data_IF_351134864265
#
_entry.id   IF_351134864265
#
_cell.length_a   1.000
_cell.length_b   1.000
_cell.length_c   1.000
_cell.angle_alpha   90.00
_cell.angle_beta   90.00
_cell.angle_gamma   90.00
#
_symmetry.space_group_name_H-M   'P 1'
#
loop_
_entity.id
_entity.type
_entity.pdbx_description
1 polymer ?
#
# COMPACT_ATOMS: atom_id res chain seq x y z
N UNK A 1 8.95 15.62 33.61
CA UNK A 1 8.30 14.51 32.31
C UNK A 1 8.38 13.44 32.49
N UNK A 2 7.38 12.45 33.01
CA UNK A 2 7.62 11.53 33.11
C UNK A 2 8.14 10.40 31.88
N UNK A 3 9.09 9.73 32.34
CA UNK A 3 9.74 9.08 30.92
C UNK A 3 8.58 7.89 30.82
N UNK A 4 7.94 7.74 29.87
CA UNK A 4 7.21 6.64 29.27
C UNK A 4 7.87 6.04 28.67
N UNK A 5 8.06 4.47 29.34
CA UNK A 5 8.60 3.47 28.66
C UNK A 5 8.07 2.97 27.29
N UNK A 6 8.21 3.26 25.88
CA UNK A 6 7.85 2.71 25.05
C UNK A 6 8.19 1.01 24.95
N UNK A 7 7.78 0.03 24.50
CA UNK A 7 7.58 -1.14 24.42
C UNK A 7 8.64 -1.01 23.07
N UNK A 8 8.35 -0.37 22.05
CA UNK A 8 8.91 -0.28 20.52
C UNK A 8 7.94 1.00 19.77
N UNK A 9 8.50 1.31 18.55
CA UNK A 9 7.62 2.00 18.17
C UNK A 9 8.01 1.61 16.53
N UNK A 10 6.74 1.79 15.95
CA UNK A 10 6.50 1.01 14.46
C UNK A 10 6.15 2.62 13.42
N UNK A 11 7.10 2.49 12.87
CA UNK A 11 6.83 3.30 11.77
C UNK A 11 6.17 3.23 10.30
N UNK A 12 5.52 3.75 10.31
CA UNK A 12 4.89 3.15 8.78
C UNK A 12 5.70 4.07 7.34
N UNK A 13 6.47 3.05 6.77
CA UNK A 13 7.04 3.85 5.53
C UNK A 13 5.95 3.57 4.04
N UNK A 14 6.69 2.96 3.57
CA UNK A 14 6.21 3.26 1.88
C UNK A 14 6.93 2.43 0.73
N UNK A 15 6.21 1.52 -0.32
CA UNK A 15 6.97 1.00 -1.28
C UNK A 15 7.56 2.18 -2.04
N UNK A 16 7.18 3.08 -1.94
CA UNK A 16 8.08 4.34 -2.33
C UNK A 16 9.66 4.74 -2.43
N UNK A 17 9.50 4.14 -1.20
CA UNK A 17 11.33 4.34 -0.81
C UNK A 17 11.83 3.55 -1.78
N UNK A 18 11.81 2.97 -2.40
CA UNK A 18 12.19 1.61 -3.24
C UNK A 18 12.62 2.61 -4.84
N UNK A 19 11.91 3.24 -5.03
CA UNK A 19 12.03 3.96 -6.49
C UNK A 19 11.30 2.78 -7.54
N UNK A 20 12.01 2.70 -8.42
CA UNK A 20 12.29 1.64 -9.97
C UNK A 20 12.22 0.42 -9.39
N UNK A 21 11.66 -0.59 -9.61
CA UNK A 21 12.03 -1.62 -9.33
C UNK A 21 12.76 -2.34 -10.41
N UNK A 22 14.18 -2.28 -10.23
CA UNK A 22 14.36 -3.68 -11.04
C UNK A 22 14.75 -4.80 -11.52
N UNK A 23 13.84 -5.28 -10.82
CA UNK A 23 13.22 -6.72 -10.63
C UNK A 23 12.28 -6.75 -10.50
N UNK A 24 11.41 -8.29 -10.91
CA UNK A 24 9.72 -8.56 -10.58
C UNK A 24 9.64 -8.45 -9.23
N UNK A 25 10.70 -8.25 -8.40
CA UNK A 25 9.82 -8.15 -6.86
C UNK A 25 11.22 -7.61 -6.36
N UNK A 26 10.38 -6.52 -5.24
CA UNK A 26 11.59 -5.56 -4.29
C UNK A 26 11.21 -6.62 -2.94
N UNK A 27 12.02 -6.37 -2.44
CA UNK A 27 12.81 -7.39 -1.34
C UNK A 27 13.43 -6.21 0.16
N UNK A 28 13.19 -6.24 1.27
CA UNK A 28 12.99 -5.25 2.38
C UNK A 28 14.60 -5.13 2.31
N UNK A 29 15.79 -5.83 1.63
CA UNK A 29 16.98 -6.17 1.86
C UNK A 29 17.70 -5.07 0.10
N UNK A 30 16.54 -4.61 -0.60
CA UNK A 30 17.22 -4.31 -1.67
C UNK A 30 17.01 -2.95 -1.66
N UNK A 31 18.17 -2.17 -2.64
CA UNK A 31 18.61 -0.97 -2.11
C UNK A 31 17.45 0.24 -2.28
N UNK A 32 17.30 0.99 -1.37
CA UNK A 32 16.14 2.48 -1.78
C UNK A 32 17.01 3.13 -2.50
N UNK A 33 16.17 3.96 -3.25
CA UNK A 33 15.84 4.98 -4.49
C UNK A 33 14.87 5.61 -4.69
N UNK A 34 14.42 6.49 -3.76
CA UNK A 34 13.24 6.84 -4.09
C UNK A 34 13.38 8.33 -4.94
N UNK A 35 12.33 7.99 -6.06
CA UNK A 35 12.34 9.12 -6.96
C UNK A 35 11.35 10.45 -6.73
N UNK A 36 10.40 10.37 -6.27
CA UNK A 36 10.06 11.56 -5.60
C UNK A 36 9.81 12.21 -4.17
N UNK A 37 9.44 13.19 -3.92
CA UNK A 37 9.26 14.07 -2.45
C UNK A 37 8.69 12.94 -1.33
N UNK A 38 7.39 12.01 -1.50
CA UNK A 38 6.68 11.39 -0.45
C UNK A 38 7.56 10.23 -0.29
N UNK A 39 8.21 9.32 -1.23
CA UNK A 39 9.22 8.39 -1.07
C UNK A 39 10.44 8.89 -0.48
N UNK A 40 10.97 9.79 -0.47
CA UNK A 40 12.38 10.61 0.36
C UNK A 40 11.81 10.62 1.18
N UNK A 41 10.94 11.55 2.00
CA UNK A 41 10.69 11.70 3.36
C UNK A 41 10.12 10.23 4.11
N UNK A 42 9.98 9.26 3.13
CA UNK A 42 9.53 7.96 4.16
C UNK A 42 10.98 7.10 4.68
N UNK A 43 11.79 7.50 3.53
CA UNK A 43 12.89 6.33 3.52
C UNK A 43 13.85 8.01 4.21
N UNK A 44 13.85 9.09 4.60
CA UNK A 44 14.42 9.67 5.70
C UNK A 44 13.78 9.42 6.92
N UNK A 45 12.44 9.50 7.15
CA UNK A 45 11.48 8.88 8.46
C UNK A 45 12.58 7.37 9.16
N UNK A 46 12.35 6.22 7.62
CA UNK A 46 13.06 5.12 8.61
C UNK A 46 14.69 5.38 8.60
N UNK A 47 15.33 6.18 8.13
CA UNK A 47 16.63 6.47 8.78
C UNK A 47 16.64 6.97 10.17
N UNK A 48 15.88 8.68 10.40
CA UNK A 48 15.66 8.81 11.80
C UNK A 48 15.17 8.08 12.52
N UNK A 49 14.34 7.20 12.16
CA UNK A 49 13.37 5.93 13.48
C UNK A 49 14.71 4.97 13.76
N UNK A 50 15.69 4.60 12.55
CA UNK A 50 16.58 3.34 13.32
C UNK A 50 17.65 4.53 14.22
N UNK A 51 18.11 5.91 13.49
CA UNK A 51 19.17 6.33 14.69
C UNK A 51 18.69 6.84 15.80
N UNK A 52 17.37 7.41 15.71
CA UNK A 52 16.85 7.61 16.94
C UNK A 52 16.82 6.39 17.75
N UNK A 53 16.01 5.45 17.32
CA UNK A 53 15.89 4.56 18.41
C UNK A 53 16.83 3.77 19.09
N UNK A 54 17.83 3.23 18.19
CA UNK A 54 18.69 2.96 18.75
C UNK A 54 19.90 3.60 19.48
N UNK A 55 19.76 5.29 19.15
CA UNK A 55 20.22 6.02 20.46
C UNK A 55 19.73 6.41 21.80
N UNK A 56 18.27 6.00 21.97
CA UNK A 56 17.59 6.01 23.07
C UNK A 56 17.36 4.09 23.32
N UNK A 57 17.88 3.17 22.68
CA UNK A 57 17.70 1.55 23.00
C UNK A 57 15.99 1.27 22.93
N UNK A 58 15.44 1.89 21.81
CA UNK A 58 13.54 2.03 22.09
C UNK A 58 14.36 0.73 20.89
N UNK A 59 12.91 -0.29 20.85
CA UNK A 59 13.16 -0.96 19.55
C UNK A 59 12.32 -0.69 18.50
N UNK A 60 12.18 -1.20 17.57
CA UNK A 60 12.01 -0.26 16.54
C UNK A 60 11.04 -1.54 15.49
N UNK A 61 10.16 -0.95 14.79
CA UNK A 61 9.30 -1.97 13.37
C UNK A 61 9.34 -1.12 12.41
N UNK A 62 9.74 -1.02 10.75
CA UNK A 62 9.27 -0.66 9.96
C UNK A 62 8.93 -1.15 9.02
N UNK A 63 7.04 -0.30 8.23
CA UNK A 63 6.32 -1.31 7.76
C UNK A 63 6.11 -0.64 6.36
N UNK A 64 6.63 -1.12 5.31
CA UNK A 64 6.41 -0.64 3.90
C UNK A 64 4.91 -1.41 3.07
N UNK A 65 3.99 -0.34 3.16
CA UNK A 65 3.04 -1.06 2.47
C UNK A 65 3.24 -0.28 1.01
N UNK A 66 2.43 -1.23 0.19
CA UNK A 66 1.98 -0.42 -1.20
C UNK A 66 0.68 -0.30 -1.54
N UNK A 67 -0.27 0.61 -1.93
CA UNK A 67 -1.20 0.69 -2.86
C UNK A 67 -2.24 -0.20 -1.86
N UNK A 68 -2.59 0.88 -0.75
CA UNK A 68 -3.22 0.60 0.43
C UNK A 68 -4.76 0.95 0.06
N UNK A 69 -5.65 0.14 -0.23
CA UNK A 69 -7.32 1.23 -0.56
C UNK A 69 -8.35 0.14 0.32
N UNK A 70 -9.16 0.90 0.16
CA UNK A 70 -10.90 -0.03 1.05
C UNK A 70 -11.77 1.06 1.43
N UNK A 71 -12.28 0.53 2.49
CA UNK A 71 -13.45 1.68 3.30
C UNK A 71 -12.77 2.82 3.93
N UNK A 72 -13.48 4.29 4.12
CA UNK A 72 -12.58 5.20 4.59
C UNK A 72 -11.38 5.59 3.78
N UNK A 73 -10.65 5.38 2.56
CA UNK A 73 -9.91 5.94 1.92
C UNK A 73 -10.13 7.32 1.23
N UNK A 74 -9.71 8.27 1.71
CA UNK A 74 -9.77 9.89 1.72
C UNK A 74 -8.60 10.00 1.13
N UNK A 75 -7.52 9.43 0.56
CA UNK A 75 -5.95 10.22 0.18
C UNK A 75 -5.99 10.70 -0.90
N UNK A 76 -7.26 10.16 -2.11
CA UNK A 76 -6.88 10.93 -3.42
C UNK A 76 -5.94 10.29 -4.24
N UNK A 77 -5.88 8.60 -3.99
CA UNK A 77 -4.99 7.53 -5.03
C UNK A 77 -6.14 7.00 -5.56
N UNK A 78 -5.46 6.57 -6.91
CA UNK A 78 -5.70 6.08 -8.41
C UNK A 78 -6.68 4.91 -7.63
N UNK A 79 -6.88 4.50 -6.70
CA UNK A 79 -8.29 3.21 -6.24
C UNK A 79 -9.45 4.34 -5.74
N UNK A 80 -9.16 4.99 -4.80
CA UNK A 80 -10.74 6.51 -5.01
C UNK A 80 -10.76 7.07 -6.00
N UNK A 81 -10.07 7.28 -6.21
CA UNK A 81 -10.41 8.59 -7.69
C UNK A 81 -10.91 7.37 -8.65
N UNK A 82 -11.05 6.37 -9.10
CA UNK A 82 -11.54 5.66 -9.92
C UNK A 82 -12.81 4.67 -9.51
N UNK A 83 -13.18 4.49 -7.98
CA UNK A 83 -14.03 4.36 -7.63
C UNK A 83 -14.73 5.27 -7.72
N UNK A 84 -14.81 6.67 -7.36
CA UNK A 84 -15.57 7.75 -6.99
C UNK A 84 -15.71 8.13 -8.81
N UNK A 85 -14.97 8.43 -9.24
CA UNK A 85 -15.58 8.40 -10.77
C UNK A 85 -16.45 7.33 -11.64
N UNK A 86 -16.63 6.10 -11.01
CA UNK A 86 -17.06 4.79 -11.65
C UNK A 86 -18.02 5.43 -11.12
N UNK A 87 -18.82 5.62 -9.86
CA UNK A 87 -19.91 6.07 -8.82
C UNK A 87 -20.56 7.26 -9.81
N UNK A 88 -20.08 8.39 -10.28
CA UNK A 88 -20.42 9.48 -10.61
C UNK A 88 -20.57 9.37 -12.27
N UNK A 89 -20.16 7.89 -12.88
CA UNK A 89 -20.48 7.49 -14.11
C UNK A 89 -19.44 8.69 -15.57
N UNK A 90 -18.51 8.78 -14.73
CA UNK A 90 -17.40 10.31 -15.25
C UNK A 90 -16.40 9.01 -16.11
N UNK A 91 -15.77 9.56 -16.60
CA UNK A 91 -14.70 8.68 -17.38
C UNK A 91 -13.64 8.69 -16.96
N UNK A 92 -12.85 7.18 -16.73
CA UNK A 92 -11.63 7.15 -15.95
C UNK A 92 -10.58 7.44 -17.08
N UNK A 93 -9.14 8.22 -16.58
CA UNK A 93 -8.30 8.43 -17.28
C UNK A 93 -7.20 7.08 -16.71
N UNK A 94 -7.00 6.42 -17.35
CA UNK A 94 -5.91 5.20 -16.86
C UNK A 94 -4.13 5.67 -17.90
N UNK A 95 -3.29 6.37 -16.82
CA UNK A 95 -2.12 6.92 -17.32
C UNK A 95 -1.09 5.59 -17.15
N UNK A 96 -0.58 4.99 -18.17
CA UNK A 96 0.08 3.90 -18.58
C UNK A 96 -0.77 2.66 -17.74
N UNK A 97 -1.83 2.26 -19.03
CA UNK A 97 -2.32 0.63 -18.47
C UNK A 97 -1.89 -0.72 -18.06
N UNK A 98 -0.07 -0.58 -18.46
CA UNK A 98 0.38 -1.59 -18.04
C UNK A 98 1.05 -1.43 -16.68
N UNK A 99 1.08 -0.08 -16.21
CA UNK A 99 1.78 0.25 -14.82
C UNK A 99 0.93 -0.56 -13.50
N UNK A 100 1.95 -1.05 -13.03
CA UNK A 100 1.47 -2.31 -12.11
C UNK A 100 1.59 -1.69 -10.47
N UNK A 101 1.09 -2.09 -9.66
CA UNK A 101 1.16 -1.66 -8.17
C UNK A 101 0.21 -3.00 -7.51
N UNK A 102 1.03 -3.31 -6.04
CA UNK A 102 0.32 -4.28 -5.67
C UNK A 102 -0.51 -3.62 -4.64
N UNK A 103 -1.73 -4.29 -5.32
CA UNK A 103 -2.93 -3.59 -3.95
C UNK A 103 -3.00 -4.28 -3.10
N UNK A 104 -2.55 -3.63 -1.79
CA UNK A 104 -2.97 -3.82 -0.46
C UNK A 104 -4.38 -3.67 0.14
N UNK A 105 -5.49 -4.44 0.50
CA UNK A 105 -6.51 -3.99 1.15
C UNK A 105 -6.96 -3.79 2.53
N UNK A 106 -6.78 -2.73 2.75
CA UNK A 106 -6.74 -2.12 4.14
C UNK A 106 -7.09 -3.22 5.60
N UNK A 107 -7.67 -3.94 5.77
CA UNK A 107 -7.79 -4.98 6.48
C UNK A 107 -6.49 -5.94 6.84
N UNK A 108 -5.94 -6.04 5.42
CA UNK A 108 -4.55 -6.87 5.61
C UNK A 108 -3.70 -6.31 6.07
N UNK A 109 -3.39 -5.12 5.56
CA UNK A 109 -2.62 -4.05 6.40
C UNK A 109 -2.59 -3.61 7.57
N UNK A 110 -3.63 -3.75 8.11
CA UNK A 110 -3.68 -3.69 9.67
C UNK A 110 -3.51 -5.06 10.35
N UNK A 111 -4.14 -6.01 9.84
CA UNK A 111 -3.83 -7.21 10.60
C UNK A 111 -2.17 -7.30 10.36
N UNK A 112 -1.34 -7.25 9.50
CA UNK A 112 -0.17 -7.46 9.09
C UNK A 112 0.36 -6.39 9.82
N UNK A 113 -0.27 -4.84 9.89
CA UNK A 113 0.97 -3.92 11.05
C UNK A 113 0.48 -4.65 12.63
N UNK A 114 -0.58 -5.21 12.92
CA UNK A 114 -0.47 -5.74 14.27
C UNK A 114 0.08 -6.96 14.58
N UNK A 115 0.36 -7.81 13.97
CA UNK A 115 1.18 -8.65 13.56
C UNK A 115 2.81 -8.69 13.79
N UNK A 116 2.98 -7.88 13.25
CA UNK A 116 4.58 -6.89 12.96
C UNK A 116 4.87 -5.98 14.52
N UNK A 117 3.59 -5.22 15.15
CA UNK A 117 3.88 -4.30 16.08
C UNK A 117 4.05 -5.50 17.25
N UNK A 118 2.97 -6.54 17.55
CA UNK A 118 3.14 -7.30 18.51
C UNK A 118 4.42 -8.43 18.67
N UNK A 119 4.86 -9.05 17.80
CA UNK A 119 5.84 -10.50 17.42
C UNK A 119 6.85 -9.57 18.20
N UNK A 120 7.45 -10.21 18.72
CA UNK A 120 9.30 -10.20 19.14
C UNK A 120 10.38 -10.48 18.23
N UNK A 121 9.34 -11.17 17.20
CA UNK A 121 10.75 -11.86 16.30
C UNK A 121 10.75 -10.24 15.29
N UNK A 122 9.57 -9.32 14.78
CA UNK A 122 9.83 -7.87 14.20
C UNK A 122 10.75 -6.55 15.49
N UNK A 123 11.27 -7.19 16.34
CA UNK A 123 12.20 -6.32 16.30
C UNK A 123 13.19 -5.44 15.70
N UNK A 124 13.55 -4.40 15.39
CA UNK A 124 14.76 -3.79 14.91
C UNK A 124 14.41 -4.49 13.63
N UNK A 125 13.17 -4.88 12.63
CA UNK A 125 12.91 -5.30 11.86
C UNK A 125 12.45 -4.30 10.22
N UNK A 126 12.63 -4.60 9.44
CA UNK A 126 11.64 -4.01 8.14
C UNK A 126 10.90 -5.24 7.41
N UNK A 127 9.39 -4.84 7.23
CA UNK A 127 8.38 -5.71 6.64
C UNK A 127 7.99 -4.86 5.40
N UNK A 128 7.88 -5.38 4.54
CA UNK A 128 7.16 -5.07 3.46
C UNK A 128 5.44 -5.99 3.58
N UNK A 129 4.58 -5.15 3.65
CA UNK A 129 3.05 -5.67 4.19
C UNK A 129 2.22 -5.17 2.92
N UNK A 130 2.18 -6.11 2.12
CA UNK A 130 1.02 -6.32 0.68
C UNK A 130 0.37 -7.61 0.76
N UNK A 131 -0.64 -7.07 -0.71
CA UNK A 131 -0.80 -8.59 -0.71
C UNK A 131 0.02 -9.49 -1.44
N UNK A 132 1.44 -9.28 -1.59
CA UNK A 132 2.41 -10.14 -2.78
C UNK A 132 2.48 -9.94 -3.92
N UNK A 133 1.44 -9.84 -4.59
CA UNK A 133 1.16 -9.80 -6.24
C UNK A 133 0.97 -8.85 -6.63
N UNK A 134 1.30 -7.60 -7.49
CA UNK A 134 1.15 -6.99 -8.30
C UNK A 134 0.13 -6.91 -9.22
N UNK A 135 -0.58 -6.14 -9.63
CA UNK A 135 -1.61 -6.32 -10.86
C UNK A 135 -1.68 -4.89 -11.48
N UNK A 136 -1.75 -5.19 -12.80
CA UNK A 136 -1.94 -3.50 -13.54
C UNK A 136 -3.33 -2.40 -13.25
N UNK A 137 -3.23 -1.30 -13.97
CA UNK A 137 -3.88 -0.69 -13.63
C UNK A 137 -5.02 -0.75 -14.58
N UNK A 138 -4.82 -1.53 -15.84
CA UNK A 138 -6.18 -1.93 -16.55
C UNK A 138 -7.05 -2.85 -15.85
N UNK A 139 -6.22 -4.09 -15.08
CA UNK A 139 -6.94 -5.56 -14.32
C UNK A 139 -7.67 -4.30 -13.51
N UNK A 140 -6.99 -3.62 -12.35
CA UNK A 140 -7.74 -2.88 -11.91
C UNK A 140 -9.25 -2.29 -12.16
N UNK A 141 -9.35 -1.42 -13.60
CA UNK A 141 -10.51 -1.47 -14.13
C UNK A 141 -11.11 -2.29 -14.76
N UNK A 142 -10.63 -3.54 -15.10
CA UNK A 142 -11.32 -4.82 -15.70
C UNK A 142 -12.32 -5.39 -14.29
N UNK A 143 -11.53 -5.31 -13.13
CA UNK A 143 -12.32 -6.05 -12.03
C UNK A 143 -13.74 -4.72 -11.24
N UNK A 144 -13.67 -2.86 -11.56
CA UNK A 144 -14.40 -2.46 -11.32
C UNK A 144 -15.46 -2.20 -12.29
N UNK A 145 -15.09 -2.91 -13.52
CA UNK A 145 -16.26 -2.60 -14.68
C UNK A 145 -17.13 -3.95 -14.36
N UNK A 146 -16.96 -5.04 -13.44
CA UNK A 146 -17.94 -5.86 -13.06
C UNK A 146 -19.03 -5.55 -12.62
N UNK A 147 -18.85 -4.29 -11.77
CA UNK A 147 -19.69 -3.56 -10.41
C UNK A 147 -20.39 -2.31 -11.18
N UNK A 148 -19.76 -1.85 -12.49
CA UNK A 148 -20.32 -0.36 -12.83
C UNK A 148 -19.83 -0.86 -14.69
N UNK A 149 -21.38 -1.90 -15.06
CA UNK A 149 -21.12 -1.94 -16.52
C UNK A 149 -21.07 -0.77 -17.42
N UNK A 150 -21.23 0.05 -17.18
CA UNK A 150 -21.30 1.42 -18.14
C UNK A 150 -19.41 1.82 -18.06
N UNK A 151 -19.18 1.84 -17.00
CA UNK A 151 -17.73 2.43 -16.95
C UNK A 151 -17.39 2.85 -18.31
N UNK A 152 -17.14 4.09 -18.70
CA UNK A 152 -15.85 4.40 -19.42
C UNK A 152 -14.43 4.56 -19.11
N UNK A 153 -13.94 4.47 -19.84
CA UNK A 153 -12.38 4.68 -19.54
C UNK A 153 -11.24 5.03 -20.84
N UNK A 154 -10.65 5.84 -20.85
CA UNK A 154 -9.49 6.39 -22.00
C UNK A 154 -7.88 5.99 -21.35
N UNK A 155 -7.07 5.57 -22.16
CA UNK A 155 -5.43 5.45 -22.10
C UNK A 155 -4.83 6.37 -22.33
N UNK A 156 -4.26 7.32 -21.22
CA UNK A 156 -2.66 8.00 -21.55
C UNK A 156 -1.59 7.16 -20.98
N UNK A 157 0.02 7.62 -22.11
CA UNK A 157 0.95 7.55 -21.54
C UNK A 157 1.20 7.69 -20.35
N UNK A 158 1.95 6.54 -19.63
CA UNK A 158 2.83 7.11 -18.25
C UNK A 158 3.32 7.73 -18.01
N UNK A 159 2.48 8.28 -16.59
CA UNK A 159 3.78 9.44 -16.07
C UNK A 159 5.36 9.28 -15.83
N UNK A 160 6.20 9.64 -16.16
CA UNK A 160 7.34 9.30 -15.91
C UNK A 160 8.10 9.81 -14.83
N UNK A 161 7.43 10.79 -14.38
CA UNK A 161 7.83 11.15 -13.58
C UNK A 161 7.47 10.11 -11.70
N UNK A 162 6.93 9.17 -11.93
CA UNK A 162 6.55 8.46 -11.18
C UNK A 162 6.91 6.87 -11.68
N UNK A 163 7.94 5.97 -9.98
CA UNK A 163 8.77 5.27 -10.45
C UNK A 163 7.25 3.54 -10.88
N UNK A 164 8.63 3.39 -11.65
CA UNK A 164 7.84 1.86 -12.02
C UNK A 164 8.17 1.02 -10.84
N UNK A 165 6.79 0.60 -10.41
CA UNK A 165 6.42 -0.23 -9.19
C UNK A 165 6.16 -1.69 -9.98
N UNK A 166 6.14 -2.89 -8.75
CA UNK A 166 5.65 -3.83 -9.25
C UNK A 166 5.14 -5.00 -7.70
N UNK A 167 5.60 -6.02 -7.60
CA UNK A 167 5.07 -7.05 -6.86
C UNK A 167 6.28 -6.50 -5.53
N UNK A 168 6.00 -6.52 -4.15
CA UNK A 168 6.82 -6.50 -3.26
C UNK A 168 7.05 -7.58 -2.65
N UNK A 169 8.00 -8.85 -2.17
CA UNK A 169 8.16 -9.60 -1.25
C UNK A 169 7.80 -9.80 -0.39
N UNK A 170 6.40 -10.46 0.14
CA UNK A 170 6.39 -10.71 1.54
C UNK A 170 6.85 -12.06 2.15
N UNK A 171 7.94 -12.53 1.81
CA UNK A 171 8.32 -13.81 2.08
C UNK A 171 8.75 -13.71 3.61
N UNK A 172 9.50 -12.59 3.56
CA UNK A 172 9.65 -12.28 5.27
C UNK A 172 8.57 -11.92 6.22
N UNK A 173 8.08 -11.21 5.89
CA UNK A 173 6.63 -11.20 7.29
C UNK A 173 5.75 -12.87 7.23
N UNK A 174 5.55 -13.55 6.28
CA UNK A 174 4.95 -14.96 5.82
C UNK A 174 6.06 -15.64 6.77
N UNK A 175 7.47 -15.55 6.77
CA UNK A 175 7.95 -16.84 7.82
C UNK A 175 8.11 -16.19 9.16
N UNK A 176 8.07 -14.88 9.42
CA UNK A 176 8.69 -14.11 11.07
C UNK A 176 7.60 -14.20 11.94
N UNK A 177 6.57 -13.69 10.58
CA UNK A 177 5.05 -12.98 11.21
C UNK A 177 3.65 -14.00 11.20
N UNK A 178 4.05 -15.14 10.61
CA UNK A 178 2.56 -15.90 9.79
C UNK A 178 1.92 -15.11 8.87
N UNK A 179 2.31 -14.01 8.45
CA UNK A 179 1.12 -13.25 7.78
C UNK A 179 0.66 -13.54 6.39
N UNK A 180 -0.77 -13.78 6.41
CA UNK A 180 -1.86 -14.52 5.81
C UNK A 180 -2.47 -13.49 4.81
N UNK A 181 -2.14 -12.37 3.35
CA UNK A 181 -3.14 -11.84 3.60
C UNK A 181 -4.14 -12.18 2.56
N UNK A 182 -5.51 -12.14 3.12
CA UNK A 182 -6.71 -12.91 2.89
C UNK A 182 -7.52 -12.01 1.41
N UNK A 183 -7.46 -10.76 1.29
CA UNK A 183 -8.02 -9.97 0.31
C UNK A 183 -7.23 -9.77 -1.46
N UNK A 184 -7.34 -10.83 -1.91
CA UNK A 184 -7.26 -10.68 -3.25
C UNK A 184 -7.74 -9.12 -3.90
N UNK A 185 -7.41 -8.52 -5.06
CA UNK A 185 -8.25 -7.21 -5.71
C UNK A 185 -9.39 -7.20 -5.98
N UNK A 186 -10.12 -8.44 -6.57
CA UNK A 186 -11.18 -9.12 -6.56
C UNK A 186 -12.23 -8.44 -5.20
N UNK A 187 -12.10 -9.87 -3.87
CA UNK A 187 -12.41 -9.51 -3.19
C UNK A 187 -12.34 -8.27 -1.82
N UNK A 188 -11.32 -7.78 -2.16
CA UNK A 188 -11.10 -6.28 -1.58
C UNK A 188 -12.13 -5.29 -2.45
N UNK A 189 -12.04 -5.10 -4.02
CA UNK A 189 -12.97 -4.17 -4.94
C UNK A 189 -14.61 -4.48 -3.92
N UNK A 190 -15.23 -5.99 -4.02
CA UNK A 190 -16.33 -6.49 -3.54
C UNK A 190 -16.65 -5.28 -2.43
N UNK A 191 -15.87 -5.57 -1.59
CA UNK A 191 -15.81 -5.13 0.08
C UNK A 191 -15.90 -3.51 -0.40
N UNK A 192 -14.45 -3.10 -0.75
CA UNK A 192 -14.86 -1.36 -1.31
C UNK A 192 -16.15 -0.41 -1.67
N UNK A 193 -16.89 -1.43 -3.27
CA UNK A 193 -17.70 -1.29 -3.74
C UNK A 193 -19.12 -1.14 -3.01
N UNK A 194 -18.83 -2.00 -2.23
CA UNK A 194 -20.56 -2.14 -1.36
C UNK A 194 -20.35 -1.35 -0.31
N UNK A 195 -18.98 -0.60 0.33
CA UNK A 195 -19.08 0.10 1.62
C UNK A 195 -19.52 1.59 0.76
N UNK A 196 -18.40 2.02 -0.51
CA UNK A 196 -18.96 3.07 -0.99
C UNK A 196 -20.20 3.13 -1.62
N UNK A 197 -21.53 2.25 -1.83
CA UNK A 197 -22.50 2.18 -2.38
C UNK A 197 -23.08 2.74 -1.05
N UNK A 198 -23.02 2.15 0.09
CA UNK A 198 -23.92 2.01 1.63
C UNK A 198 -23.71 3.50 1.60
N UNK A 199 -22.54 4.32 1.68
CA UNK A 199 -22.12 5.74 1.90
C UNK A 199 -22.77 6.58 1.37
N UNK A 200 -23.43 6.28 -0.15
CA UNK A 200 -24.24 7.35 -0.58
C UNK A 200 -25.70 7.35 -0.20
N UNK A 201 -26.30 5.99 -0.31
CA UNK A 201 -27.89 5.76 0.72
C UNK A 201 -28.14 6.57 2.09
N UNK A 202 -26.80 6.52 2.55
CA UNK A 202 -27.46 7.43 4.38
C UNK A 202 -27.19 8.94 4.04
N UNK A 203 -26.55 9.24 2.79
CA UNK A 203 -26.60 10.76 2.66
C UNK A 203 -27.57 11.39 1.36
N UNK A 204 -28.65 10.35 1.19
CA UNK A 204 -30.39 11.09 0.12
C UNK A 204 -31.29 11.22 1.78
#
# INVERSE_FOLDING_TARGET
MKKTKFQRFVYFSSSMVYGDFKKNKAYETDKTNPKEIYGTMKLAGEVATKGLCNFYNIPYTIIRPSAVYGPTDMNQRVTQIFLEKAIKGETLIINGKDEKLDFTFVEDLANGSILAALSKKALNQTFNITFGKAMTLYQYVKILSKYFPRLKYIFKERDHQRPKRGTLSISKAKKLLNYKPYFNLERGMKKYVEFAKSFKEDKK
#
